data_IF_066347193509
#
_entry.id   IF_066347193509
#
_cell.length_a   1.000
_cell.length_b   1.000
_cell.length_c   1.000
_cell.angle_alpha   90.00
_cell.angle_beta   90.00
_cell.angle_gamma   90.00
#
_symmetry.space_group_name_H-M   'P 1'
#
loop_
_entity.id
_entity.type
_entity.pdbx_description
1 polymer ?
#
# COMPACT_ATOMS: atom_id res chain seq x y z
N UNK A 1 -6.23 -5.32 37.44
CA UNK A 1 -7.04 -6.21 36.38
C UNK A 1 -6.97 -5.65 35.14
N UNK A 2 -6.09 -6.97 34.19
CA UNK A 2 -5.96 -7.00 32.77
C UNK A 2 -6.71 -7.15 32.07
N UNK A 3 -7.07 -5.90 31.50
CA UNK A 3 -8.64 -5.68 30.29
C UNK A 3 -7.98 -6.38 29.04
N UNK A 4 -8.87 -7.75 28.87
CA UNK A 4 -8.57 -9.02 27.91
C UNK A 4 -8.29 -7.63 26.76
N UNK A 5 -6.74 -8.37 26.07
CA UNK A 5 -6.74 -8.35 24.85
C UNK A 5 -7.50 -8.96 23.84
N UNK A 6 -8.00 -8.49 23.44
CA UNK A 6 -8.96 -8.60 22.27
C UNK A 6 -8.13 -9.05 20.62
N UNK A 7 -8.30 -10.03 20.66
CA UNK A 7 -7.16 -10.90 19.58
C UNK A 7 -7.57 -10.28 18.48
N UNK A 8 -7.69 -8.76 17.77
CA UNK A 8 -7.06 -8.73 16.59
C UNK A 8 -5.69 -9.14 16.22
N UNK A 9 -6.02 -9.28 14.94
CA UNK A 9 -4.95 -9.19 13.78
C UNK A 9 -4.00 -8.22 13.87
N UNK A 10 -2.91 -8.58 14.16
CA UNK A 10 -2.21 -6.64 13.85
C UNK A 10 -2.06 -6.40 12.97
N UNK A 11 -2.08 -6.86 11.91
CA UNK A 11 -1.77 -7.29 10.67
C UNK A 11 -3.50 -6.86 9.78
N UNK A 12 -4.46 -6.53 10.32
CA UNK A 12 -6.11 -6.37 9.74
C UNK A 12 -6.35 -5.36 9.07
N UNK A 13 -6.94 -4.93 8.19
CA UNK A 13 -6.61 -3.61 7.48
C UNK A 13 -8.16 -2.57 8.18
N UNK A 14 -8.75 -3.67 9.31
CA UNK A 14 -9.48 -2.99 10.21
C UNK A 14 -8.39 -2.34 11.28
N UNK A 15 -7.63 -2.90 11.39
CA UNK A 15 -6.47 -2.07 12.20
C UNK A 15 -5.69 -0.58 11.95
N UNK A 16 -5.17 -1.56 10.30
CA UNK A 16 -4.48 -0.31 9.77
C UNK A 16 -5.36 1.30 9.54
N UNK A 17 -6.36 0.73 9.39
CA UNK A 17 -7.42 1.86 8.76
C UNK A 17 -7.71 2.87 9.53
N UNK A 18 -8.41 2.28 10.95
CA UNK A 18 -9.08 2.97 11.92
C UNK A 18 -8.41 4.08 12.81
N UNK A 19 -8.42 5.42 12.02
CA UNK A 19 -7.66 6.60 12.68
C UNK A 19 -9.21 6.93 13.17
N UNK A 20 -8.74 7.21 14.58
CA UNK A 20 -9.24 7.93 15.43
C UNK A 20 -8.87 9.73 15.64
N UNK A 21 -10.27 10.66 15.34
CA UNK A 21 -9.93 11.40 15.59
C UNK A 21 -9.87 12.07 16.83
N UNK A 22 -8.57 13.24 16.92
CA UNK A 22 -8.33 13.88 18.38
C UNK A 22 -8.69 15.55 18.54
N UNK A 23 -8.48 15.87 17.41
CA UNK A 23 -8.41 17.29 17.61
C UNK A 23 -9.43 17.99 16.05
N UNK A 24 -9.31 18.89 15.70
CA UNK A 24 -9.14 19.46 14.74
C UNK A 24 -8.35 19.05 13.57
N UNK A 25 -8.26 17.89 12.49
CA UNK A 25 -7.47 18.09 11.09
C UNK A 25 -6.60 17.04 12.33
N UNK A 26 -6.90 16.33 13.05
CA UNK A 26 -5.82 15.51 13.87
C UNK A 26 -6.14 13.75 14.04
N UNK A 27 -5.52 13.45 13.87
CA UNK A 27 -5.74 11.71 13.62
C UNK A 27 -4.64 10.63 14.22
N UNK A 28 -5.36 9.63 15.10
CA UNK A 28 -4.25 8.80 15.86
C UNK A 28 -4.89 7.62 15.32
N UNK A 29 -2.97 6.99 15.08
CA UNK A 29 -3.57 5.35 14.68
C UNK A 29 -2.42 5.06 15.93
N UNK A 30 -3.48 4.00 16.93
CA UNK A 30 -2.57 3.43 18.52
C UNK A 30 -2.29 2.00 18.05
N UNK A 31 -3.09 1.13 16.75
CA UNK A 31 -3.23 0.20 17.04
C UNK A 31 -1.59 -1.13 16.92
N UNK A 32 -1.17 -1.84 17.08
CA UNK A 32 -0.04 -2.61 16.91
C UNK A 32 -0.26 -3.22 15.86
N UNK A 33 1.07 -2.83 14.69
CA UNK A 33 1.23 -3.02 13.47
C UNK A 33 2.08 -3.98 13.29
N UNK A 34 2.78 -4.76 12.30
CA UNK A 34 3.46 -5.70 12.55
C UNK A 34 4.48 -4.82 11.30
N UNK A 35 5.68 -4.93 11.85
CA UNK A 35 7.01 -4.49 10.59
C UNK A 35 7.03 -6.00 9.66
N UNK A 36 7.45 -5.72 8.24
CA UNK A 36 7.72 -6.44 7.38
C UNK A 36 8.40 -6.86 7.66
N UNK A 37 8.72 -8.12 6.51
CA UNK A 37 9.60 -9.32 6.67
C UNK A 37 11.08 -8.70 6.21
N UNK A 38 11.97 -9.02 6.97
CA UNK A 38 13.53 -8.11 6.80
C UNK A 38 12.85 -6.46 6.94
N UNK A 39 11.99 -5.66 7.44
CA UNK A 39 11.89 -4.88 7.36
C UNK A 39 12.37 -3.90 9.11
N UNK A 40 12.96 -2.98 8.82
CA UNK A 40 13.44 -1.92 9.82
C UNK A 40 12.44 -1.34 9.89
N UNK A 41 10.95 -0.98 10.17
CA UNK A 41 9.88 -0.07 10.49
C UNK A 41 8.55 -0.09 9.56
N UNK A 42 7.88 0.24 10.11
CA UNK A 42 6.40 0.31 9.74
C UNK A 42 6.23 0.54 7.50
N UNK A 43 5.86 -0.57 7.59
CA UNK A 43 4.96 -0.62 6.00
C UNK A 43 4.68 0.68 5.21
N UNK A 44 5.57 1.30 4.05
CA UNK A 44 5.49 2.44 3.59
C UNK A 44 3.52 2.57 3.01
N UNK A 45 3.41 1.90 2.70
CA UNK A 45 1.93 1.62 2.03
C UNK A 45 0.91 1.90 3.03
N UNK A 46 1.61 1.36 4.38
CA UNK A 46 0.15 1.61 5.83
C UNK A 46 0.13 3.04 6.10
N UNK A 47 1.62 3.77 6.07
CA UNK A 47 1.57 5.11 6.21
C UNK A 47 0.82 5.67 5.00
N UNK A 48 0.72 5.67 4.05
CA UNK A 48 0.38 6.51 2.76
C UNK A 48 -0.93 6.18 2.97
N UNK A 49 -1.45 4.87 3.17
CA UNK A 49 -3.14 4.54 3.31
C UNK A 49 -3.38 5.30 4.22
N UNK A 50 -2.96 5.46 5.59
CA UNK A 50 -3.01 6.47 6.49
C UNK A 50 -3.50 7.67 6.14
N UNK A 51 -2.46 8.37 5.67
CA UNK A 51 -2.42 9.66 5.26
C UNK A 51 -3.80 9.53 4.33
N UNK A 52 -3.82 9.19 3.25
CA UNK A 52 -5.19 9.12 2.55
C UNK A 52 -6.63 9.24 3.40
N UNK A 53 -6.34 8.30 4.21
CA UNK A 53 -7.70 8.25 5.39
C UNK A 53 -7.92 9.76 5.71
N UNK A 54 -6.53 9.72 6.74
CA UNK A 54 -7.04 11.30 7.31
C UNK A 54 -6.99 12.09 6.34
N UNK A 55 -6.56 12.62 4.95
CA UNK A 55 -7.29 13.42 4.12
C UNK A 55 -8.23 13.37 3.64
N UNK A 56 -9.12 12.02 3.48
CA UNK A 56 -10.77 12.15 3.46
C UNK A 56 -11.39 12.46 4.61
N UNK A 57 -10.94 11.95 5.91
CA UNK A 57 -11.87 11.95 7.32
C UNK A 57 -11.54 13.64 7.61
N UNK A 58 -11.34 14.63 7.30
CA UNK A 58 -11.40 16.12 7.34
C UNK A 58 -12.71 16.95 6.88
N UNK A 59 -12.87 15.79 5.93
CA UNK A 59 -14.37 16.03 4.91
C UNK A 59 -15.44 15.45 5.58
N UNK A 60 -16.65 15.94 5.08
CA UNK A 60 -17.97 15.10 5.09
C UNK A 60 -17.20 13.91 4.02
N UNK A 61 -17.96 12.51 4.69
CA UNK A 61 -17.93 11.11 4.51
C UNK A 61 -18.53 11.24 3.13
N UNK A 62 -18.11 9.85 1.87
CA UNK A 62 -18.48 10.25 0.72
C UNK A 62 -18.34 11.13 -0.58
N UNK A 63 -18.12 12.41 -0.08
CA UNK A 63 -18.50 13.75 -0.61
C UNK A 63 -16.88 14.05 -2.01
N UNK A 64 -16.16 13.26 -1.46
CA UNK A 64 -14.55 13.28 -1.66
C UNK A 64 -13.73 11.89 -2.01
N UNK A 65 -13.13 12.40 -3.07
CA UNK A 65 -12.10 10.70 -3.11
C UNK A 65 -10.76 11.64 -3.39
N UNK A 66 -9.60 10.70 -3.03
CA UNK A 66 -8.53 10.55 -3.61
C UNK A 66 -8.25 10.83 -4.87
N UNK A 67 -7.63 12.27 -5.76
CA UNK A 67 -7.27 12.41 -6.94
C UNK A 67 -5.74 11.82 -7.23
N UNK A 68 -4.60 12.43 -6.45
CA UNK A 68 -3.53 11.47 -6.47
C UNK A 68 -2.94 12.60 -5.11
N UNK A 69 -1.50 11.11 -4.70
CA UNK A 69 -0.88 11.11 -3.30
C UNK A 69 0.45 11.44 -3.82
N UNK A 70 1.30 11.91 -3.13
CA UNK A 70 2.86 12.35 -3.31
C UNK A 70 3.10 12.25 -1.92
N UNK A 71 4.16 11.19 -2.11
CA UNK A 71 4.70 10.83 -0.43
C UNK A 71 6.48 10.80 -0.18
N UNK A 72 6.62 11.67 1.07
CA UNK A 72 8.39 11.20 1.42
C UNK A 72 8.48 10.61 2.35
N UNK A 73 9.12 9.21 2.70
CA UNK A 73 9.41 8.97 4.04
C UNK A 73 10.90 9.15 4.31
N UNK A 74 10.77 9.86 5.61
CA UNK A 74 11.47 10.86 6.11
C UNK A 74 12.75 10.03 7.41
N UNK A 75 11.41 8.99 7.85
CA UNK A 75 12.21 8.02 8.87
C UNK A 75 11.04 6.88 8.92
N UNK A 76 12.32 5.57 8.97
CA UNK A 76 11.47 4.14 9.31
C UNK A 76 10.31 4.37 10.87
N UNK A 77 8.91 4.26 10.87
CA UNK A 77 8.14 4.28 11.86
C UNK A 77 8.60 3.00 12.50
N UNK A 78 8.03 3.17 13.68
CA UNK A 78 7.99 2.54 14.45
C UNK A 78 6.78 2.17 15.33
N UNK A 79 6.86 0.66 15.07
CA UNK A 79 5.63 -0.48 15.53
C UNK A 79 4.65 0.13 17.13
N UNK A 80 5.67 0.22 17.91
CA UNK A 80 5.11 0.77 19.73
C UNK A 80 5.20 2.46 19.97
N UNK A 81 5.01 2.92 19.07
CA UNK A 81 5.10 4.23 19.01
C UNK A 81 3.82 5.12 18.01
N UNK A 82 2.76 5.54 18.87
CA UNK A 82 1.45 5.86 17.97
C UNK A 82 2.06 6.76 17.31
N UNK A 83 1.47 6.65 15.71
CA UNK A 83 1.12 7.32 14.69
C UNK A 83 0.41 8.44 14.77
N UNK A 84 0.62 9.88 14.75
CA UNK A 84 -0.44 10.85 14.27
C UNK A 84 -0.30 11.93 13.55
N UNK A 85 -1.30 11.93 12.78
CA UNK A 85 -1.66 12.13 11.14
C UNK A 85 -1.74 13.74 11.95
N UNK A 86 -1.07 15.16 11.10
CA UNK A 86 -1.56 16.37 10.95
C UNK A 86 -2.34 17.01 9.45
N UNK A 87 -3.27 17.46 9.42
CA UNK A 87 -3.90 17.60 8.37
C UNK A 87 -3.97 19.26 8.01
N UNK A 88 -3.33 19.53 7.21
CA UNK A 88 -3.39 21.22 6.82
C UNK A 88 -3.90 21.70 5.33
N UNK A 89 -4.75 22.24 5.38
CA UNK A 89 -5.35 22.61 3.87
C UNK A 89 -4.55 23.74 3.38
N UNK A 90 -3.81 23.16 1.78
CA UNK A 90 -2.89 24.17 1.50
C UNK A 90 -3.58 24.84 0.11
N UNK A 91 -4.87 24.35 -0.38
CA UNK A 91 -5.70 24.94 -0.89
C UNK A 91 -6.77 24.22 -1.11
N UNK A 92 -8.12 25.34 -0.89
CA UNK A 92 -9.24 24.78 -0.80
C UNK A 92 -10.19 25.71 -1.88
N UNK A 93 -11.00 24.98 -2.92
CA UNK A 93 -11.69 24.71 -4.43
C UNK A 93 -13.06 24.81 -4.28
N UNK A 94 -13.80 24.93 -4.86
CA UNK A 94 -14.84 24.22 -5.30
C UNK A 94 -15.22 22.93 -5.67
N UNK A 95 -13.84 22.21 -5.98
CA UNK A 95 -14.03 20.54 -6.96
C UNK A 95 -13.02 20.44 -6.49
N UNK A 96 -12.00 20.52 -6.06
CA UNK A 96 -10.64 20.20 -5.86
C UNK A 96 -10.02 20.52 -4.39
N UNK A 97 -9.09 20.27 -3.06
CA UNK A 97 -8.60 20.53 -2.14
C UNK A 97 -6.86 19.46 -2.16
N UNK A 98 -6.22 20.67 -2.09
CA UNK A 98 -5.02 20.50 -1.97
C UNK A 98 -4.51 20.32 -0.15
N UNK A 99 -4.62 19.31 0.40
CA UNK A 99 -4.08 18.84 1.78
C UNK A 99 -2.70 18.43 2.17
N UNK A 100 -1.79 19.35 2.75
CA UNK A 100 -0.75 18.23 3.54
C UNK A 100 -1.18 17.44 4.65
N UNK A 101 -0.23 16.29 5.04
CA UNK A 101 -0.68 15.46 5.90
C UNK A 101 0.78 14.87 6.13
N UNK A 102 1.40 15.46 7.48
CA UNK A 102 2.42 15.35 8.20
C UNK A 102 2.54 14.01 9.71
N UNK A 103 3.18 13.12 9.62
CA UNK A 103 2.94 12.11 10.33
C UNK A 103 4.11 11.97 11.47
N UNK A 104 3.97 12.54 12.78
CA UNK A 104 4.66 12.35 13.54
C UNK A 104 4.65 11.22 14.59
N UNK A 105 5.54 10.81 15.01
CA UNK A 105 6.17 10.19 16.09
C UNK A 105 6.58 10.44 17.52
N UNK A 106 5.85 11.18 18.12
CA UNK A 106 6.66 12.28 19.73
C UNK A 106 6.44 13.32 18.71
N UNK A 107 7.76 13.64 18.75
CA UNK A 107 8.34 14.88 17.94
C UNK A 107 8.80 15.19 16.99
N UNK A 108 9.13 14.09 16.34
CA UNK A 108 9.93 13.27 14.94
C UNK A 108 8.76 13.63 14.21
N UNK A 109 8.90 14.21 12.55
CA UNK A 109 8.20 13.74 11.23
C UNK A 109 8.79 12.60 11.15
N UNK A 110 7.92 12.27 10.28
CA UNK A 110 8.64 10.75 10.10
C UNK A 110 7.83 10.49 8.71
N UNK A 111 6.70 10.98 8.13
CA UNK A 111 6.36 10.73 6.66
C UNK A 111 5.72 12.65 6.92
N UNK A 112 5.55 12.98 5.59
CA UNK A 112 5.23 13.58 4.74
C UNK A 112 4.18 13.07 3.54
N UNK A 113 2.85 13.56 3.37
CA UNK A 113 2.56 13.77 1.68
C UNK A 113 1.52 14.64 1.51
N UNK A 114 1.39 14.85 0.48
CA UNK A 114 0.86 15.93 -0.08
C UNK A 114 -0.49 15.22 -0.74
N UNK A 115 -1.94 14.96 -0.17
CA UNK A 115 -3.22 14.58 -1.12
C UNK A 115 -4.07 15.92 -1.55
N UNK A 116 -4.14 15.52 -3.30
CA UNK A 116 -4.94 16.27 -4.12
C UNK A 116 -6.50 15.76 -3.82
N UNK A 117 -7.46 16.06 -3.43
CA UNK A 117 -8.95 15.03 -3.34
C UNK A 117 -9.76 16.20 -4.16
N UNK A 118 -10.50 15.17 -5.06
CA UNK A 118 -11.70 16.21 -5.35
C UNK A 118 -12.85 15.63 -5.13
N UNK A 119 -13.92 16.36 -5.36
CA UNK A 119 -15.50 16.05 -5.44
C UNK A 119 -15.82 14.70 -6.30
N UNK A 120 -16.67 13.42 -5.49
CA UNK A 120 -17.16 12.30 -5.99
C UNK A 120 -18.39 13.09 -7.41
N UNK A 121 -19.02 14.07 -7.19
CA UNK A 121 -20.01 14.74 -8.38
C UNK A 121 -19.23 16.19 -8.48
N UNK A 122 -18.74 16.09 -9.03
CA UNK A 122 -17.91 17.71 -10.26
C UNK A 122 -19.28 18.55 -10.21
N UNK A 123 -18.82 19.89 -9.34
CA UNK A 123 -19.95 20.79 -10.48
C UNK A 123 -19.22 22.00 -11.38
N UNK A 124 -20.44 22.72 -12.14
CA UNK A 124 -20.48 23.59 -12.81
C UNK A 124 -19.52 23.23 -14.03
N UNK A 125 -18.77 24.04 -15.07
CA UNK A 125 -17.80 23.26 -16.26
C UNK A 125 -17.73 21.78 -16.44
N UNK A 126 -17.13 22.00 -15.24
CA UNK A 126 -15.78 20.52 -14.95
C UNK A 126 -17.43 19.52 -14.50
N UNK A 127 -18.43 19.53 -13.98
CA UNK A 127 -19.32 18.78 -14.23
C UNK A 127 -19.69 18.45 -15.94
N UNK A 128 -19.44 19.10 -16.41
CA UNK A 128 -20.77 19.34 -17.85
C UNK A 128 -19.42 18.55 -18.48
N UNK A 129 -18.05 18.19 -18.34
CA UNK A 129 -17.27 17.67 -19.02
C UNK A 129 -17.92 16.33 -19.67
N UNK A 130 -17.60 16.02 -20.53
CA UNK A 130 -18.33 14.63 -21.04
C UNK A 130 -17.25 14.10 -21.77
N UNK A 131 -16.54 12.70 -22.04
CA UNK A 131 -15.57 12.33 -22.63
C UNK A 131 -14.24 12.20 -21.51
N UNK A 132 -14.10 11.81 -20.43
CA UNK A 132 -12.81 11.55 -19.84
C UNK A 132 -12.29 10.80 -20.73
N UNK A 133 -10.61 10.92 -20.88
CA UNK A 133 -9.74 10.43 -22.08
C UNK A 133 -9.74 8.35 -20.80
N UNK A 134 -10.80 7.82 -21.58
CA UNK A 134 -10.82 6.43 -21.15
C UNK A 134 -10.00 5.56 -21.84
N UNK A 135 -8.63 6.09 -21.98
CA UNK A 135 -7.75 5.10 -22.87
C UNK A 135 -6.71 4.73 -21.94
N UNK A 136 -6.64 3.64 -21.56
CA UNK A 136 -5.75 2.80 -21.06
C UNK A 136 -5.33 1.44 -21.37
N UNK A 137 -3.65 1.05 -21.21
CA UNK A 137 -3.30 -0.12 -22.12
C UNK A 137 -4.48 -1.31 -21.79
N UNK A 138 -4.93 -2.21 -22.28
CA UNK A 138 -5.58 -3.19 -21.81
C UNK A 138 -5.28 -4.28 -21.03
N UNK A 139 -5.66 -4.59 -19.25
CA UNK A 139 -4.84 -5.38 -19.14
C UNK A 139 -4.78 -6.48 -20.16
N UNK A 140 -3.09 -7.60 -19.90
CA UNK A 140 -3.42 -8.74 -20.71
C UNK A 140 -4.35 -9.99 -19.22
N UNK A 141 -3.80 -11.53 -20.43
CA UNK A 141 -4.56 -12.49 -20.00
C UNK A 141 -3.69 -12.77 -19.27
N UNK A 142 -4.26 -12.89 -17.70
CA UNK A 142 -2.48 -13.70 -17.01
C UNK A 142 -3.46 -14.89 -16.52
N UNK A 143 -2.89 -15.82 -16.86
CA UNK A 143 -2.89 -17.41 -16.94
C UNK A 143 -1.41 -17.94 -15.85
N UNK A 144 -2.03 -18.96 -15.42
CA UNK A 144 -1.13 -19.96 -14.26
C UNK A 144 -0.27 -19.18 -13.17
N UNK A 145 -1.14 -18.34 -13.10
CA UNK A 145 -1.10 -17.80 -11.52
C UNK A 145 -1.18 -18.86 -10.52
N UNK A 146 0.01 -18.76 -9.42
CA UNK A 146 -0.46 -19.43 -8.24
C UNK A 146 -0.39 -18.55 -7.63
N UNK A 147 -0.88 -19.40 -6.08
CA UNK A 147 -0.77 -18.89 -4.91
C UNK A 147 0.48 -18.76 -4.02
N UNK A 148 0.72 -17.01 -3.30
CA UNK A 148 1.77 -16.85 -2.98
C UNK A 148 2.45 -18.13 -2.00
N UNK A 149 1.38 -18.94 -1.41
CA UNK A 149 2.83 -20.02 -0.70
C UNK A 149 3.53 -20.90 -1.55
N UNK A 150 2.68 -21.25 -3.04
CA UNK A 150 3.21 -22.25 -4.26
C UNK A 150 4.39 -21.00 -4.60
N UNK A 151 4.29 -19.73 -4.71
CA UNK A 151 5.54 -19.39 -5.39
C UNK A 151 6.49 -19.08 -4.80
N UNK A 152 6.60 -19.35 -3.27
CA UNK A 152 7.77 -19.06 -2.46
C UNK A 152 8.04 -20.33 -2.08
N UNK A 153 7.20 -21.34 -2.21
CA UNK A 153 8.15 -22.97 -2.39
C UNK A 153 9.20 -22.65 -3.83
N UNK A 154 8.80 -22.79 -4.98
CA UNK A 154 9.33 -22.13 -6.08
C UNK A 154 10.41 -21.48 -5.81
N UNK A 155 10.06 -20.85 -5.30
CA UNK A 155 11.60 -19.57 -4.84
C UNK A 155 12.27 -20.21 -3.95
N UNK A 156 11.83 -21.19 -3.08
CA UNK A 156 13.07 -21.20 -1.71
C UNK A 156 13.77 -22.67 -2.49
N UNK A 157 13.20 -23.67 -3.39
CA UNK A 157 13.52 -24.42 -3.94
C UNK A 157 14.96 -24.33 -5.00
N UNK A 158 14.76 -23.34 -5.70
CA UNK A 158 15.63 -22.78 -6.78
C UNK A 158 16.57 -22.17 -6.54
N UNK A 159 16.33 -21.28 -5.50
CA UNK A 159 17.40 -20.50 -4.36
C UNK A 159 18.16 -21.08 -3.30
N UNK A 160 17.93 -22.45 -2.70
CA UNK A 160 18.39 -23.58 -1.72
C UNK A 160 18.01 -22.50 -0.47
N UNK A 161 16.85 -21.49 -0.90
CA UNK A 161 16.39 -20.54 0.57
C UNK A 161 15.57 -21.03 1.56
N UNK A 162 15.24 -22.84 1.83
CA UNK A 162 14.32 -23.59 2.38
C UNK A 162 14.30 -23.29 4.10
N UNK A 163 14.91 -22.93 5.00
CA UNK A 163 15.03 -22.96 5.97
C UNK A 163 14.65 -21.33 6.16
N UNK A 164 14.07 -20.41 5.24
CA UNK A 164 13.23 -19.19 5.11
C UNK A 164 12.07 -19.34 4.85
N UNK A 165 11.45 -20.51 4.34
CA UNK A 165 10.41 -20.51 3.67
C UNK A 165 9.32 -20.70 4.76
N UNK A 166 9.86 -21.36 6.06
CA UNK A 166 8.48 -21.40 7.12
C UNK A 166 8.28 -19.78 7.44
N UNK A 167 9.34 -18.97 7.62
CA UNK A 167 9.10 -17.48 8.48
C UNK A 167 8.63 -16.72 7.21
N UNK A 168 8.49 -17.16 6.15
CA UNK A 168 8.75 -16.40 5.17
C UNK A 168 6.86 -16.81 4.77
N UNK A 169 6.19 -17.71 4.45
CA UNK A 169 4.79 -18.31 4.39
C UNK A 169 4.07 -17.59 5.96
N UNK A 170 4.61 -17.66 6.66
CA UNK A 170 4.02 -17.32 8.00
C UNK A 170 3.75 -15.57 8.02
N UNK A 171 4.67 -14.80 7.72
CA UNK A 171 4.75 -13.66 7.47
C UNK A 171 3.84 -13.17 6.57
N UNK A 172 3.76 -13.54 5.52
CA UNK A 172 2.88 -13.27 4.30
C UNK A 172 1.21 -13.86 4.65
N UNK A 173 1.10 -14.91 5.16
CA UNK A 173 -0.33 -15.61 5.50
C UNK A 173 -1.23 -14.59 6.54
N UNK A 174 -0.53 -14.12 7.23
CA UNK A 174 -0.93 -13.13 7.93
C UNK A 174 -1.28 -11.57 8.20
N UNK A 175 -1.00 -11.76 6.55
CA UNK A 175 -1.18 -10.09 5.86
C UNK A 175 -2.64 -9.66 5.56
N UNK A 176 -3.25 -8.77 5.88
CA UNK A 176 -4.55 -8.32 4.72
C UNK A 176 -4.67 -8.46 3.46
N UNK A 177 -3.91 -9.40 2.69
CA UNK A 177 -3.88 -9.10 1.49
C UNK A 177 -3.34 -10.67 1.01
N UNK A 178 -4.32 -11.53 -0.11
CA UNK A 178 -4.06 -12.68 -0.44
C UNK A 178 -3.35 -12.20 -2.02
N UNK A 179 -1.99 -12.42 -2.59
CA UNK A 179 -1.53 -12.58 -3.71
C UNK A 179 -1.70 -13.87 -4.20
N UNK A 180 -1.47 -13.71 -6.04
CA UNK A 180 -1.87 -14.99 -7.10
C UNK A 180 -0.19 -14.39 -7.59
N UNK A 181 0.86 -15.17 -8.22
CA UNK A 181 1.73 -14.54 -8.81
C UNK A 181 2.34 -15.73 -9.90
N UNK A 182 2.91 -15.20 -10.90
CA UNK A 182 3.77 -15.70 -11.80
C UNK A 182 4.40 -16.95 -10.94
N UNK A 183 4.35 -17.79 -11.31
CA UNK A 183 5.30 -19.41 -10.71
C UNK A 183 6.66 -18.80 -10.10
N UNK A 184 7.23 -17.99 -11.36
CA UNK A 184 8.47 -17.88 -11.14
C UNK A 184 9.19 -16.40 -10.77
N UNK A 185 8.12 -15.51 -10.24
CA UNK A 185 8.29 -14.17 -10.02
C UNK A 185 9.44 -13.71 -9.56
N UNK A 186 9.80 -14.93 -8.59
CA UNK A 186 10.81 -14.16 -7.79
C UNK A 186 12.33 -14.76 -7.87
N UNK A 187 12.56 -15.59 -9.15
CA UNK A 187 13.17 -16.10 -9.51
C UNK A 187 14.23 -15.55 -11.11
N UNK A 188 15.14 -15.45 -11.09
CA UNK A 188 15.76 -14.37 -11.93
C UNK A 188 16.49 -15.85 -13.02
N UNK A 189 16.76 -16.86 -12.47
CA UNK A 189 17.30 -18.20 -13.33
C UNK A 189 16.02 -18.50 -14.31
N UNK A 190 14.74 -18.88 -14.08
CA UNK A 190 13.88 -18.89 -14.70
C UNK A 190 12.96 -17.54 -15.87
N UNK A 191 13.68 -16.55 -15.79
CA UNK A 191 13.29 -15.54 -16.79
C UNK A 191 13.83 -15.78 -18.09
N UNK A 192 12.35 -16.14 -19.22
CA UNK A 192 12.53 -16.82 -20.58
C UNK A 192 13.77 -15.70 -21.68
N UNK A 193 14.72 -16.31 -21.59
CA UNK A 193 15.43 -15.39 -23.01
C UNK A 193 14.92 -13.79 -23.82
N UNK A 194 13.30 -14.21 -24.08
CA UNK A 194 12.53 -13.44 -24.69
C UNK A 194 12.78 -12.63 -24.37
N UNK A 195 11.82 -12.32 -22.66
CA UNK A 195 11.75 -11.29 -21.65
C UNK A 195 13.60 -10.50 -21.42
N UNK A 196 14.40 -11.49 -21.15
CA UNK A 196 15.66 -10.83 -21.27
C UNK A 196 16.04 -9.95 -22.02
N UNK A 197 15.76 -10.15 -22.83
CA UNK A 197 15.95 -9.62 -24.37
C UNK A 197 15.51 -8.23 -24.76
N UNK A 198 14.23 -8.24 -23.78
CA UNK A 198 13.22 -6.63 -23.59
C UNK A 198 13.93 -5.69 -23.45
N UNK A 199 13.99 -4.70 -24.11
CA UNK A 199 13.89 -3.54 -23.11
C UNK A 199 13.62 -3.56 -21.70
N UNK A 200 13.88 -2.64 -20.97
CA UNK A 200 13.48 -2.49 -19.53
C UNK A 200 11.66 -2.42 -19.46
N UNK A 201 11.81 -1.10 -20.18
CA UNK A 201 10.46 -0.04 -20.47
C UNK A 201 9.51 -1.37 -21.41
N UNK A 202 9.97 -2.04 -21.55
CA UNK A 202 9.07 -3.28 -22.72
C UNK A 202 8.35 -4.57 -21.53
N UNK A 203 9.36 -5.11 -20.64
CA UNK A 203 8.96 -5.85 -19.84
C UNK A 203 7.91 -5.38 -18.99
N UNK A 204 7.03 -6.47 -19.05
CA UNK A 204 5.87 -6.22 -17.98
C UNK A 204 5.35 -7.66 -16.74
N UNK A 205 4.98 -7.11 -15.90
CA UNK A 205 4.80 -8.06 -14.64
C UNK A 205 3.52 -8.06 -14.31
N UNK A 206 2.68 -9.30 -13.97
CA UNK A 206 1.16 -9.10 -14.04
C UNK A 206 0.78 -10.52 -12.38
N UNK A 207 0.28 -9.60 -11.84
CA UNK A 207 0.09 -10.44 -10.45
C UNK A 207 -1.76 -10.27 -9.86
N UNK A 208 -2.12 -10.77 -8.77
CA UNK A 208 -3.17 -10.56 -8.49
C UNK A 208 -2.82 -10.56 -7.12
N UNK A 209 -3.86 -9.29 -6.58
CA UNK A 209 -4.48 -9.17 -5.44
C UNK A 209 -5.58 -8.93 -4.39
N UNK A 210 -5.87 -9.47 -3.55
CA UNK A 210 -7.13 -9.86 -2.91
C UNK A 210 -7.15 -9.60 -1.42
N UNK A 211 -7.68 -8.24 -1.57
CA UNK A 211 -7.53 -7.69 0.18
C UNK A 211 -8.54 -8.11 0.57
N UNK A 212 -8.02 -8.44 2.24
CA UNK A 212 -9.55 -9.06 2.92
C UNK A 212 -10.16 -8.20 4.03
N UNK A 213 -11.28 -7.19 3.14
CA UNK A 213 -12.36 -6.42 4.01
C UNK A 213 -13.45 -5.99 3.47
N UNK A 214 -14.30 -7.76 3.23
CA UNK A 214 -15.43 -7.15 2.55
C UNK A 214 -16.18 -5.94 2.61
N UNK A 215 -15.77 -5.51 3.86
CA UNK A 215 -16.93 -4.89 4.68
C UNK A 215 -16.74 -3.01 4.69
N UNK A 216 -15.52 -2.70 4.11
CA UNK A 216 -15.05 -1.76 3.96
C UNK A 216 -16.01 -0.63 3.09
N UNK A 217 -16.08 0.77 4.38
CA UNK A 217 -16.51 1.83 3.89
C UNK A 217 -15.42 2.33 2.49
N UNK A 218 -16.14 3.51 2.02
CA UNK A 218 -15.85 4.17 0.73
C UNK A 218 -14.56 4.86 1.09
N UNK A 219 -14.28 5.84 2.38
CA UNK A 219 -12.95 5.83 2.37
C UNK A 219 -11.80 4.51 2.91
N UNK A 220 -12.06 3.67 3.39
CA UNK A 220 -11.50 2.51 3.87
C UNK A 220 -10.96 2.01 2.39
N UNK A 221 -11.72 1.98 1.12
CA UNK A 221 -11.45 1.31 0.11
C UNK A 221 -10.21 2.23 -0.66
N UNK A 222 -10.55 3.38 -0.48
CA UNK A 222 -9.20 4.70 -0.94
C UNK A 222 -7.95 3.90 -0.21
N UNK A 223 -7.98 3.86 1.12
CA UNK A 223 -6.99 3.87 1.81
C UNK A 223 -6.17 2.37 1.44
N UNK A 224 -7.37 0.98 1.69
CA UNK A 224 -6.75 0.11 0.96
C UNK A 224 -6.28 0.36 -0.45
N UNK A 225 -6.57 0.58 -1.49
CA UNK A 225 -5.70 1.09 -2.55
C UNK A 225 -4.61 1.48 -2.80
N UNK A 226 -4.44 2.72 -1.99
CA UNK A 226 -3.18 3.39 -1.26
C UNK A 226 -2.19 2.21 -1.01
N UNK A 227 -2.71 1.92 0.20
CA UNK A 227 -1.91 0.27 0.83
C UNK A 227 -1.41 -0.76 -0.13
N UNK A 228 -2.34 -1.13 -1.06
CA UNK A 228 -2.36 -1.99 -2.20
C UNK A 228 -0.98 -1.57 -3.22
N UNK A 229 -0.71 -0.33 -3.56
CA UNK A 229 0.29 0.15 -4.92
C UNK A 229 1.55 0.08 -4.14
N UNK A 230 2.29 0.36 -2.62
CA UNK A 230 3.20 0.11 -2.76
C UNK A 230 3.74 -1.20 -2.27
N UNK A 231 3.20 -2.38 -2.26
CA UNK A 231 3.23 -3.81 -2.43
C UNK A 231 3.91 -4.55 -3.67
N UNK A 232 5.02 -4.44 -2.74
CA UNK A 232 5.75 -5.53 -4.34
C UNK A 232 6.47 -4.94 -5.05
N UNK A 233 6.30 -3.54 -4.98
CA UNK A 233 6.38 -2.70 -5.97
C UNK A 233 7.96 -2.28 -6.26
N UNK A 234 9.05 -2.32 -5.48
CA UNK A 234 10.33 -2.13 -4.94
C UNK A 234 10.37 -3.63 -5.93
N UNK A 235 10.14 -4.78 -5.51
CA UNK A 235 10.52 -6.09 -6.08
C UNK A 235 9.85 -6.68 -7.25
N UNK A 236 9.17 -5.82 -7.55
CA UNK A 236 8.41 -6.12 -9.23
C UNK A 236 9.47 -5.32 -9.99
N UNK A 237 9.76 -3.80 -9.99
CA UNK A 237 10.56 -3.09 -10.79
C UNK A 237 12.27 -3.66 -10.42
N UNK A 238 13.26 -4.36 -9.48
CA UNK A 238 14.49 -4.94 -8.94
C UNK A 238 14.19 -6.63 -10.13
N UNK A 239 12.82 -7.25 -10.02
CA UNK A 239 12.66 -8.17 -10.83
C UNK A 239 12.79 -7.88 -12.79
N UNK A 240 11.96 -6.57 -12.58
CA UNK A 240 11.98 -6.11 -14.34
C UNK A 240 13.42 -5.13 -14.92
N UNK A 241 14.37 -5.57 -13.57
CA UNK A 241 15.55 -5.16 -14.10
C UNK A 241 17.08 -6.11 -13.62
N UNK A 242 16.52 -7.67 -13.62
CA UNK A 242 16.89 -8.90 -13.66
C UNK A 242 17.71 -8.38 -12.41
N UNK A 243 17.32 -7.58 -11.35
CA UNK A 243 18.29 -7.66 -9.94
C UNK A 243 17.70 -8.31 -9.13
N UNK A 244 18.37 -8.73 -8.45
CA UNK A 244 17.54 -10.32 -7.18
C UNK A 244 17.32 -8.90 -6.18
N UNK A 245 16.23 -9.67 -5.49
CA UNK A 245 15.83 -8.99 -3.98
C UNK A 245 17.06 -9.63 -3.39
N UNK A 246 18.17 -9.31 -3.41
CA UNK A 246 19.65 -9.66 -2.42
C UNK A 246 19.07 -8.72 -1.36
N UNK A 247 19.04 -8.82 -0.11
CA UNK A 247 18.61 -7.90 0.97
C UNK A 247 19.57 -7.08 1.48
N UNK A 248 20.14 -5.83 0.44
CA UNK A 248 20.83 -4.41 1.11
C UNK A 248 20.35 -3.30 1.15
N UNK A 249 19.11 -3.87 1.62
CA UNK A 249 18.51 -1.82 2.33
C UNK A 249 19.54 -1.66 3.21
N UNK A 250 20.53 -0.98 2.34
CA UNK A 250 21.01 0.31 3.81
C UNK A 250 20.36 0.75 4.64
#
# INVERSE_FOLDING_TARGET
>A
MLKTARRYSTRAFKNILDLRPTQHNVFVNDAHMAVPFRGRGLYGGALAAQATVAALQTEQCGKWKPLSIHCHFLAAAQPDVPLVYRVEDLKVSKNYQVKEVRLFQGEKLTFNAVCTIQKTLLEGTAGKVTGQLHHHRKPPAVDGLVDQNTAFELWAESNGRQSELHDLKHFYNNEPIEWQFPPHMFDLGKVSETEEKLPVSERTLWYKLRPKLPAANEIQRWGITAYLTDYFYLNTNMRLNMLAATANAS
#
